data_IF_774834034802
#
_entry.id   IF_774834034802
#
_cell.length_a   1.000
_cell.length_b   1.000
_cell.length_c   1.000
_cell.angle_alpha   90.00
_cell.angle_beta   90.00
_cell.angle_gamma   90.00
#
_symmetry.space_group_name_H-M   'P 1'
#
loop_
_entity.id
_entity.type
_entity.pdbx_description
1 polymer ?
#
# COMPACT_ATOMS: atom_id res chain seq x y z
N UNK A 1 9.59 -28.96 -15.98
CA UNK A 1 9.17 -27.65 -17.27
C UNK A 1 8.13 -27.29 -16.42
N UNK A 2 7.07 -28.31 -16.13
CA UNK A 2 5.20 -26.78 -16.34
C UNK A 2 5.89 -25.87 -15.02
N UNK A 3 6.33 -26.52 -13.73
CA UNK A 3 6.54 -25.79 -12.63
C UNK A 3 7.06 -24.69 -12.95
N UNK A 4 8.30 -24.58 -13.62
CA UNK A 4 8.89 -23.00 -14.02
C UNK A 4 8.12 -22.15 -15.37
N UNK A 5 7.46 -22.89 -15.63
CA UNK A 5 6.23 -22.25 -17.05
C UNK A 5 5.21 -21.97 -15.73
N UNK A 6 4.63 -22.23 -14.92
CA UNK A 6 3.43 -21.61 -14.26
C UNK A 6 3.98 -20.66 -12.80
N UNK A 7 5.29 -20.97 -12.39
CA UNK A 7 5.88 -19.60 -11.91
C UNK A 7 6.19 -18.53 -12.79
N UNK A 8 6.56 -18.70 -14.02
CA UNK A 8 6.70 -17.76 -14.88
C UNK A 8 5.52 -16.56 -15.25
N UNK A 9 4.03 -17.71 -15.64
CA UNK A 9 3.01 -17.37 -15.97
C UNK A 9 2.39 -16.45 -14.85
N UNK A 10 2.89 -16.98 -13.73
CA UNK A 10 2.04 -15.86 -12.27
C UNK A 10 2.72 -15.07 -12.18
N UNK A 11 4.07 -14.83 -12.56
CA UNK A 11 4.67 -13.92 -12.52
C UNK A 11 4.46 -12.65 -13.69
N UNK A 12 4.15 -13.20 -14.47
CA UNK A 12 3.90 -12.07 -15.78
C UNK A 12 2.14 -11.04 -15.62
N UNK A 13 1.61 -12.46 -15.08
CA UNK A 13 0.06 -12.00 -14.75
C UNK A 13 -0.21 -10.86 -13.75
N UNK A 14 0.78 -11.25 -12.61
CA UNK A 14 1.33 -10.07 -11.37
C UNK A 14 1.76 -8.80 -12.01
N UNK A 15 2.45 -9.13 -12.64
CA UNK A 15 3.54 -7.96 -13.61
C UNK A 15 2.56 -6.97 -14.11
N UNK A 16 1.54 -8.00 -15.00
CA UNK A 16 0.46 -6.87 -15.88
C UNK A 16 -0.54 -6.46 -14.72
N UNK A 17 -0.98 -6.82 -13.70
CA UNK A 17 -1.95 -6.05 -13.13
C UNK A 17 -1.41 -4.79 -12.01
N UNK A 18 0.09 -4.84 -12.33
CA UNK A 18 0.23 -4.16 -11.14
C UNK A 18 0.87 -2.85 -11.98
N UNK A 19 1.08 -3.25 -13.61
CA UNK A 19 1.62 -2.14 -14.64
C UNK A 19 -0.10 -1.35 -14.42
N UNK A 20 -1.26 -1.94 -14.19
CA UNK A 20 -2.52 -1.31 -14.39
C UNK A 20 -2.52 -0.51 -12.99
N UNK A 21 -2.75 -0.90 -12.07
CA UNK A 21 -2.49 0.33 -11.14
C UNK A 21 -1.46 0.75 -10.61
N UNK A 22 -0.18 0.91 -11.44
CA UNK A 22 0.66 2.07 -11.42
C UNK A 22 0.20 4.10 -11.47
N UNK A 23 -1.15 3.63 -11.91
CA UNK A 23 -1.95 4.94 -12.35
C UNK A 23 -2.71 5.22 -11.78
N UNK A 24 -3.60 4.28 -11.12
CA UNK A 24 -4.83 4.14 -10.52
C UNK A 24 -4.74 4.11 -9.17
N UNK A 25 -5.31 4.50 -8.35
CA UNK A 25 -5.47 4.04 -6.84
C UNK A 25 -6.24 3.10 -6.76
N UNK A 26 -6.45 1.53 -7.33
CA UNK A 26 -7.37 0.46 -7.80
C UNK A 26 -6.96 -0.57 -7.04
N UNK A 27 -7.55 -1.80 -6.58
CA UNK A 27 -7.31 -2.83 -5.91
C UNK A 27 -5.93 -2.79 -5.18
N UNK A 28 -5.84 -2.50 -4.00
CA UNK A 28 -4.82 -2.33 -3.11
C UNK A 28 -4.47 -3.60 -2.54
N UNK A 29 -4.78 -4.18 -2.85
CA UNK A 29 -4.33 -5.92 -2.38
C UNK A 29 -3.48 -6.27 -3.10
N UNK A 30 -2.73 -6.20 -4.67
CA UNK A 30 -1.76 -6.07 -5.39
C UNK A 30 -0.37 -5.04 -4.56
N UNK A 31 -1.13 -4.06 -4.23
CA UNK A 31 0.05 -2.86 -4.17
C UNK A 31 1.18 -3.99 -3.41
N UNK A 32 2.06 -2.91 -4.26
CA UNK A 32 4.12 -3.75 -3.48
C UNK A 32 3.97 -2.03 -2.98
N UNK A 33 5.19 -2.05 -1.80
CA UNK A 33 5.64 -1.44 -0.97
C UNK A 33 5.97 -0.05 -1.73
N UNK A 34 6.48 -0.26 -3.13
CA UNK A 34 6.48 0.73 -4.06
C UNK A 34 5.52 1.70 -4.13
N UNK A 35 4.70 1.02 -4.77
CA UNK A 35 3.44 1.88 -4.81
C UNK A 35 2.72 2.20 -4.21
N UNK A 36 2.81 1.91 -2.85
CA UNK A 36 2.02 2.37 -1.47
C UNK A 36 2.78 3.91 -1.31
N UNK A 37 4.33 3.68 -1.55
CA UNK A 37 5.32 4.96 -0.94
C UNK A 37 5.22 6.05 -1.89
N UNK A 38 4.21 5.54 -3.53
CA UNK A 38 3.95 6.33 -4.68
C UNK A 38 2.56 6.93 -4.01
N UNK A 39 1.81 6.45 -3.68
CA UNK A 39 0.08 6.74 -3.33
C UNK A 39 0.79 7.90 -1.95
N UNK A 40 1.68 7.57 -1.13
CA UNK A 40 1.91 8.85 0.52
C UNK A 40 1.99 9.76 -0.36
N UNK A 41 3.05 9.92 -1.87
CA UNK A 41 3.40 10.94 -2.31
C UNK A 41 1.94 12.11 -2.78
N UNK A 42 1.55 11.04 -3.04
CA UNK A 42 0.32 11.60 -4.06
C UNK A 42 -0.63 12.31 -3.30
N UNK A 43 -0.61 11.56 -2.04
CA UNK A 43 -1.86 12.09 -0.83
C UNK A 43 -0.64 13.48 0.34
N UNK A 44 0.34 13.85 -0.33
CA UNK A 44 1.20 15.07 0.44
C UNK A 44 1.87 14.47 1.43
N UNK A 45 1.98 13.22 2.04
CA UNK A 45 2.72 13.04 2.55
C UNK A 45 4.16 12.31 2.48
N UNK A 46 5.01 12.48 1.46
CA UNK A 46 6.41 12.35 1.12
C UNK A 46 6.80 12.63 1.67
N UNK A 47 7.62 13.21 3.52
CA UNK A 47 8.15 12.97 4.00
C UNK A 47 8.37 12.23 5.51
N UNK A 48 6.96 11.27 5.16
CA UNK A 48 7.35 9.69 5.63
C UNK A 48 7.54 8.70 4.98
N UNK A 49 7.09 9.04 3.64
CA UNK A 49 7.09 7.66 2.68
C UNK A 49 8.22 6.64 2.57
N UNK A 50 9.37 7.02 2.40
CA UNK A 50 10.47 6.27 2.89
C UNK A 50 10.72 5.69 3.83
N UNK A 51 10.15 5.42 5.05
CA UNK A 51 10.54 4.84 6.12
C UNK A 51 9.47 3.58 5.65
N UNK A 52 8.79 3.54 4.69
CA UNK A 52 8.09 2.73 4.56
C UNK A 52 9.25 1.17 4.25
N UNK A 53 10.17 1.61 3.32
CA UNK A 53 10.58 0.50 2.54
C UNK A 53 11.39 -0.45 3.29
N UNK A 54 11.69 -0.44 4.35
CA UNK A 54 12.21 -1.42 5.19
C UNK A 54 10.53 -1.79 6.52
N UNK A 55 9.56 -1.49 6.03
CA UNK A 55 8.14 -1.88 7.21
C UNK A 55 7.79 -3.33 7.10
N UNK A 56 7.77 -3.83 5.91
CA UNK A 56 7.15 -4.81 5.23
C UNK A 56 5.53 -4.72 5.08
N UNK A 57 5.34 -3.13 4.74
CA UNK A 57 4.66 -3.08 4.56
C UNK A 57 3.86 -3.49 2.96
N UNK A 58 2.66 -4.02 2.59
CA UNK A 58 2.48 -4.01 1.79
C UNK A 58 0.89 -4.29 1.27
N UNK A 59 0.41 -4.23 0.22
CA UNK A 59 -1.00 -4.41 0.02
C UNK A 59 -1.82 -5.31 0.56
N UNK A 60 -1.27 -7.20 0.37
CA UNK A 60 -1.91 -8.09 0.83
C UNK A 60 -2.44 -7.28 2.40
N UNK A 61 -1.36 -7.32 3.13
CA UNK A 61 -1.30 -6.93 5.08
C UNK A 61 -2.38 -5.89 5.03
N UNK A 62 -2.17 -5.14 4.18
CA UNK A 62 -3.54 -3.87 4.48
C UNK A 62 -4.57 -3.80 4.15
N UNK A 63 -4.86 -5.47 3.51
CA UNK A 63 -6.48 -5.74 3.18
C UNK A 63 -7.05 -6.65 3.72
N UNK A 64 -6.29 -8.15 3.90
CA UNK A 64 -6.08 -8.92 4.80
C UNK A 64 -6.19 -9.29 6.00
N UNK A 65 -4.93 -8.37 6.69
CA UNK A 65 -5.01 -8.30 8.10
C UNK A 65 -6.09 -7.56 9.17
N UNK A 66 -6.88 -8.62 9.63
CA UNK A 66 -7.63 -7.21 9.99
C UNK A 66 -7.37 -6.58 11.09
N UNK A 67 -5.97 -7.05 11.64
CA UNK A 67 -5.56 -5.83 12.61
C UNK A 67 -4.83 -4.53 12.50
N UNK A 68 -4.29 -4.99 11.14
CA UNK A 68 -3.77 -3.72 10.05
C UNK A 68 -5.12 -2.79 9.97
N UNK A 69 -4.26 -1.22 10.49
CA UNK A 69 -5.40 -0.20 10.74
C UNK A 69 -4.57 1.02 10.58
N UNK A 70 -5.04 2.14 10.71
CA UNK A 70 -4.60 3.54 10.33
C UNK A 70 -3.33 3.82 11.68
N UNK A 71 -3.46 3.26 12.48
CA UNK A 71 -2.54 3.75 13.75
C UNK A 71 -1.25 2.80 13.22
N UNK A 72 -1.39 1.69 12.78
CA UNK A 72 -0.21 0.54 12.37
C UNK A 72 0.41 1.10 11.23
N UNK A 73 0.05 1.87 9.95
CA UNK A 73 0.72 2.43 9.23
C UNK A 73 1.29 3.86 9.37
N UNK A 74 0.49 4.48 10.43
CA UNK A 74 1.30 5.56 11.00
C UNK A 74 2.71 5.32 11.64
N UNK A 75 2.72 4.15 12.42
CA UNK A 75 3.62 3.62 12.80
C UNK A 75 4.80 3.09 11.66
N UNK A 76 4.16 2.62 11.00
CA UNK A 76 5.42 2.32 10.42
C UNK A 76 5.84 3.39 9.46
N UNK A 77 5.09 4.37 9.02
CA UNK A 77 5.62 5.64 8.68
C UNK A 77 6.54 6.49 9.47
N UNK A 78 6.48 6.29 10.64
CA UNK A 78 6.91 7.28 11.89
C UNK A 78 6.45 8.22 12.21
N UNK A 79 5.02 8.72 12.08
CA UNK A 79 4.42 9.50 11.93
C UNK A 79 4.18 9.58 14.07
N UNK A 80 4.45 10.50 14.29
CA UNK A 80 3.91 11.18 16.07
C UNK A 80 2.71 10.83 16.53
N UNK A 81 2.23 10.38 17.54
CA UNK A 81 1.20 10.59 17.77
C UNK A 81 0.43 12.03 18.18
N UNK A 82 1.15 13.11 18.70
CA UNK A 82 0.86 14.19 18.46
C UNK A 82 0.21 15.23 17.49
N UNK A 83 1.12 15.01 16.07
CA UNK A 83 0.78 14.84 15.01
C UNK A 83 -0.62 14.68 14.07
N UNK A 84 -1.67 15.30 15.02
CA UNK A 84 -3.18 14.85 15.07
C UNK A 84 -3.86 15.01 13.39
N UNK A 85 -3.60 16.44 12.68
CA UNK A 85 -3.77 16.67 11.50
C UNK A 85 -3.31 15.45 9.82
N UNK A 86 -2.14 14.89 10.44
CA UNK A 86 -1.45 14.55 9.57
C UNK A 86 -1.77 12.97 9.84
N UNK A 87 -2.22 12.32 11.19
CA UNK A 87 -2.29 11.07 11.21
C UNK A 87 -4.27 10.93 10.76
N UNK A 88 -5.44 12.06 11.26
CA UNK A 88 -6.48 12.52 11.00
C UNK A 88 -6.28 12.21 8.68
N UNK A 89 -5.49 12.83 8.18
CA UNK A 89 -5.74 12.83 6.84
C UNK A 89 -5.09 11.50 6.07
N UNK A 90 -4.43 11.18 6.88
CA UNK A 90 -3.93 9.69 6.37
C UNK A 90 -5.22 8.68 6.73
N UNK A 91 -5.47 8.40 7.72
CA UNK A 91 -7.10 8.24 7.96
C UNK A 91 -8.02 7.76 7.29
N UNK A 92 -8.35 9.30 6.79
CA UNK A 92 -9.40 9.94 5.54
C UNK A 92 -8.55 8.89 3.98
N UNK A 93 -7.88 9.37 3.93
CA UNK A 93 -7.33 8.80 2.17
C UNK A 93 -7.14 7.28 2.73
N UNK A 94 -6.83 6.65 3.86
CA UNK A 94 -6.62 5.45 3.90
C UNK A 94 -8.15 4.72 3.61
N UNK A 95 -9.30 5.46 4.31
CA UNK A 95 -10.54 5.04 4.19
C UNK A 95 -11.16 5.04 3.03
N UNK A 96 -10.79 5.73 1.90
CA UNK A 96 -11.20 6.30 0.64
C UNK A 96 -10.49 5.22 0.05
N UNK A 97 -9.33 5.00 -0.21
CA UNK A 97 -8.52 3.83 -0.98
C UNK A 97 -9.22 2.65 -0.34
N UNK A 98 -9.51 2.13 0.52
CA UNK A 98 -10.14 0.89 1.48
C UNK A 98 -11.33 0.58 0.59
N UNK A 99 -11.78 1.73 0.46
CA UNK A 99 -13.33 1.64 0.02
C UNK A 99 -13.70 1.52 -1.51
N UNK A 100 -12.66 2.23 -2.03
CA UNK A 100 -12.26 1.32 -3.78
C UNK A 100 -12.30 0.03 -3.94
N UNK A 101 -11.64 -0.73 -2.99
CA UNK A 101 -11.23 -1.88 -2.88
C UNK A 101 -11.91 -3.21 -2.98
N UNK A 102 -13.86 -2.71 -2.20
CA UNK A 102 -14.73 -3.74 -2.47
C UNK A 102 -15.58 -3.61 -3.65
#
# INVERSE_FOLDING_TARGET
LKFKLMLKNVKTVLQARRADCEIQNTDPLVWSCQRIIKWLREIDLKEFAENLQSSGVHGAVMVLDPSFNTDTMATALGIPGNKHMVRQHLSEEMKALLSSAR
#
